data_IF_043861758994
#
_entry.id   IF_043861758994
#
_cell.length_a   1.000
_cell.length_b   1.000
_cell.length_c   1.000
_cell.angle_alpha   90.00
_cell.angle_beta   90.00
_cell.angle_gamma   90.00
#
_symmetry.space_group_name_H-M   'P 1'
#
loop_
_entity.id
_entity.type
_entity.pdbx_description
1 polymer ?
#
# COMPACT_ATOMS: atom_id res chain seq x y z
N UNK A 1 0.26 23.76 59.29
CA UNK A 1 -1.15 23.17 59.09
C UNK A 1 -0.69 22.06 57.51
N UNK A 2 -0.85 20.83 57.55
CA UNK A 2 -0.88 20.07 56.20
C UNK A 2 -2.42 19.65 55.80
N UNK A 3 -2.97 20.46 55.00
CA UNK A 3 -4.04 20.28 54.36
C UNK A 3 -4.38 18.85 53.94
N UNK A 4 -5.05 18.02 54.71
CA UNK A 4 -5.07 16.33 54.61
C UNK A 4 -6.31 16.51 53.17
N UNK A 5 -5.94 15.68 52.09
CA UNK A 5 -6.71 15.57 50.83
C UNK A 5 -7.68 15.04 51.25
N UNK A 6 -9.19 15.33 50.89
CA UNK A 6 -10.23 14.41 51.02
C UNK A 6 -10.62 13.30 50.41
N UNK A 7 -11.33 12.35 50.52
CA UNK A 7 -11.53 11.28 50.12
C UNK A 7 -12.42 11.58 48.80
N UNK A 8 -13.20 12.81 48.74
CA UNK A 8 -14.00 13.03 48.09
C UNK A 8 -13.30 13.62 46.72
N UNK A 9 -12.05 14.54 46.87
CA UNK A 9 -10.90 15.04 45.93
C UNK A 9 -10.34 13.82 45.29
N UNK A 10 -10.19 13.08 46.19
CA UNK A 10 -9.45 11.71 45.82
C UNK A 10 -9.81 11.15 44.39
N UNK A 11 -11.59 10.51 44.84
CA UNK A 11 -12.40 10.12 44.05
C UNK A 11 -12.47 10.74 42.80
N UNK A 12 -12.81 12.37 42.67
CA UNK A 12 -12.98 13.25 42.21
C UNK A 12 -11.62 13.15 40.95
N UNK A 13 -10.72 13.30 41.36
CA UNK A 13 -9.83 13.29 40.44
C UNK A 13 -9.40 11.88 39.82
N UNK A 14 -9.75 10.58 40.68
CA UNK A 14 -9.43 9.55 39.49
C UNK A 14 -10.51 9.68 38.28
N UNK A 15 -11.51 9.77 39.20
CA UNK A 15 -12.87 9.99 37.31
C UNK A 15 -12.36 10.85 36.69
N UNK A 16 -12.27 11.89 36.96
CA UNK A 16 -11.43 12.68 35.72
C UNK A 16 -10.50 12.09 34.75
N UNK A 17 -9.50 11.73 35.34
CA UNK A 17 -8.58 10.54 35.13
C UNK A 17 -8.91 9.61 34.12
N UNK A 18 -9.72 9.23 34.89
CA UNK A 18 -10.55 7.67 34.02
C UNK A 18 -11.31 8.17 32.92
N UNK A 19 -12.02 8.84 32.58
CA UNK A 19 -12.66 9.70 31.90
C UNK A 19 -11.66 10.36 30.68
N UNK A 20 -10.83 11.03 31.12
CA UNK A 20 -9.69 11.39 30.42
C UNK A 20 -9.14 10.20 29.48
N UNK A 21 -8.79 9.51 29.84
CA UNK A 21 -8.32 7.80 28.88
C UNK A 21 -9.45 7.63 28.60
N UNK A 22 -10.50 7.52 28.42
CA UNK A 22 -11.69 6.71 27.98
C UNK A 22 -11.76 8.07 26.98
N UNK A 23 -11.51 9.50 26.90
CA UNK A 23 -11.86 9.98 25.64
C UNK A 23 -10.39 10.26 25.24
N UNK A 24 -9.21 9.50 25.58
CA UNK A 24 -8.62 9.57 24.88
C UNK A 24 -8.58 8.21 23.74
N UNK A 25 -9.19 7.14 24.59
CA UNK A 25 -9.42 5.79 23.39
C UNK A 25 -10.39 6.18 22.59
N UNK A 26 -11.06 7.20 22.62
CA UNK A 26 -12.44 7.62 21.92
C UNK A 26 -11.76 8.45 20.74
N UNK A 27 -10.98 8.79 20.80
CA UNK A 27 -10.07 9.59 19.70
C UNK A 27 -9.04 9.35 18.53
N UNK A 28 -8.56 8.21 18.45
CA UNK A 28 -8.10 7.43 17.58
C UNK A 28 -8.36 7.00 16.65
N UNK A 29 -8.69 7.94 15.61
CA UNK A 29 -8.72 8.19 14.68
C UNK A 29 -7.66 7.33 13.32
N UNK A 30 -8.36 6.17 12.77
CA UNK A 30 -7.92 5.49 12.14
C UNK A 30 -6.75 6.00 10.88
N UNK A 31 -5.62 6.02 11.02
CA UNK A 31 -4.53 6.16 10.26
C UNK A 31 -4.64 6.37 8.77
N UNK A 32 -4.39 7.43 8.27
CA UNK A 32 -4.11 7.24 6.56
C UNK A 32 -3.18 6.28 5.84
N UNK A 33 -3.58 4.92 4.71
CA UNK A 33 -2.59 4.33 4.37
C UNK A 33 -2.06 5.20 3.78
N UNK A 34 -2.11 6.31 2.51
CA UNK A 34 -1.44 7.05 1.78
C UNK A 34 -0.55 7.91 2.33
N UNK A 35 -0.63 8.25 3.90
CA UNK A 35 -0.09 9.48 4.57
C UNK A 35 1.59 9.76 4.50
N UNK A 36 1.96 10.87 3.83
CA UNK A 36 3.69 10.73 3.58
C UNK A 36 4.11 10.55 4.75
N UNK A 37 5.33 9.90 4.74
CA UNK A 37 6.34 9.94 5.54
C UNK A 37 7.31 10.32 5.33
N UNK A 38 8.44 10.89 6.03
CA UNK A 38 9.46 11.28 6.00
C UNK A 38 10.64 10.13 5.40
N UNK A 39 11.31 9.97 4.70
CA UNK A 39 12.50 8.95 4.18
C UNK A 39 13.86 9.86 3.75
N UNK A 40 14.90 9.37 4.19
CA UNK A 40 16.07 9.49 3.80
C UNK A 40 17.28 9.06 2.52
N UNK A 41 15.85 8.26 1.60
CA UNK A 41 16.23 7.67 0.00
C UNK A 41 15.48 9.05 -0.77
N UNK A 42 15.99 8.70 -1.99
CA UNK A 42 14.95 9.48 -3.31
C UNK A 42 14.34 8.64 -4.04
N UNK A 43 13.74 9.05 -4.86
CA UNK A 43 12.37 8.56 -6.06
C UNK A 43 13.82 7.52 -6.78
N UNK A 44 14.94 7.74 -7.22
CA UNK A 44 15.82 6.34 -7.64
C UNK A 44 16.15 5.75 -7.44
N UNK A 45 16.50 5.62 -5.98
CA UNK A 45 16.95 5.20 -4.79
C UNK A 45 16.38 4.07 -4.47
N UNK A 46 15.14 4.53 -4.38
CA UNK A 46 14.06 3.18 -3.92
C UNK A 46 13.62 2.27 -5.02
N UNK A 47 13.77 2.87 -6.71
CA UNK A 47 13.62 1.89 -7.41
C UNK A 47 14.62 1.30 -7.76
N UNK A 48 16.12 1.53 -7.34
CA UNK A 48 16.91 0.89 -7.68
C UNK A 48 16.98 -0.22 -6.26
N UNK A 49 16.36 -0.24 -5.32
CA UNK A 49 16.34 -0.71 -4.26
C UNK A 49 15.44 -1.84 -4.71
N UNK A 50 14.39 -1.80 -5.00
CA UNK A 50 13.67 -2.51 -5.19
C UNK A 50 13.83 -3.75 -6.78
N UNK A 51 14.31 -3.14 -7.30
CA UNK A 51 14.30 -3.80 -9.02
C UNK A 51 14.85 -4.71 -8.88
N UNK A 52 16.20 -5.12 -8.41
CA UNK A 52 17.06 -6.53 -8.73
C UNK A 52 15.77 -7.47 -8.03
N UNK A 53 14.99 -7.87 -6.74
CA UNK A 53 14.17 -8.62 -6.13
C UNK A 53 12.84 -8.18 -7.39
N UNK A 54 12.63 -7.42 -7.83
CA UNK A 54 11.08 -8.04 -9.09
C UNK A 54 11.98 -8.54 -9.82
N UNK A 55 13.08 -7.73 -10.53
CA UNK A 55 13.64 -8.63 -11.79
C UNK A 55 13.48 -10.10 -11.82
N UNK A 56 14.18 -10.80 -10.75
CA UNK A 56 14.59 -11.84 -10.53
C UNK A 56 13.39 -12.97 -10.30
N UNK A 57 12.17 -12.34 -9.90
CA UNK A 57 11.21 -13.30 -9.56
C UNK A 57 9.86 -13.13 -10.52
N UNK A 58 9.93 -11.56 -11.48
CA UNK A 58 9.10 -11.74 -12.23
C UNK A 58 9.57 -12.16 -13.53
N UNK A 59 10.98 -12.80 -13.92
CA UNK A 59 11.51 -13.73 -14.94
C UNK A 59 11.00 -15.36 -14.63
N UNK A 60 11.08 -15.41 -13.05
CA UNK A 60 10.01 -16.56 -12.76
C UNK A 60 9.00 -16.64 -12.88
N UNK A 61 7.81 -15.72 -13.23
CA UNK A 61 6.62 -15.40 -13.48
C UNK A 61 6.35 -14.98 -15.33
N UNK A 62 6.85 -14.91 -15.79
CA UNK A 62 7.15 -14.59 -17.07
C UNK A 62 6.44 -13.05 -17.48
N UNK A 63 6.64 -12.57 -16.14
CA UNK A 63 5.94 -10.89 -16.37
C UNK A 63 7.23 -10.19 -16.29
N UNK A 64 7.21 -8.73 -17.12
CA UNK A 64 7.67 -8.02 -17.62
C UNK A 64 8.18 -6.82 -16.43
N UNK A 65 9.68 -6.68 -15.58
CA UNK A 65 9.31 -5.92 -14.48
C UNK A 65 9.18 -4.48 -14.77
N UNK A 66 9.28 -3.51 -15.91
CA UNK A 66 9.08 -3.02 -15.92
C UNK A 66 7.03 -2.24 -15.02
N UNK A 67 6.34 -3.13 -15.80
CA UNK A 67 4.94 -2.53 -15.07
C UNK A 67 5.04 -3.06 -13.91
N UNK A 68 5.14 -4.43 -12.94
CA UNK A 68 5.57 -4.48 -11.50
C UNK A 68 6.38 -3.25 -11.06
N UNK A 69 7.33 -2.68 -11.26
CA UNK A 69 8.05 -1.63 -10.74
C UNK A 69 7.33 -0.33 -11.02
N UNK A 70 6.51 -0.03 -11.77
CA UNK A 70 5.58 1.22 -12.08
C UNK A 70 4.61 0.85 -10.77
N UNK A 71 3.77 -0.19 -10.79
CA UNK A 71 2.69 -0.50 -10.12
C UNK A 71 3.18 0.01 -8.36
N UNK A 72 4.57 -0.64 -8.10
CA UNK A 72 4.93 -0.71 -6.52
C UNK A 72 5.00 1.13 -6.35
N UNK A 73 5.99 1.63 -7.70
CA UNK A 73 5.82 3.03 -7.53
C UNK A 73 4.72 3.64 -7.16
N UNK A 74 3.70 3.85 -8.08
CA UNK A 74 2.15 4.34 -7.94
C UNK A 74 1.62 3.73 -6.52
N UNK A 75 1.22 3.07 -6.34
CA UNK A 75 0.88 2.08 -4.65
C UNK A 75 1.29 2.71 -3.70
N UNK A 76 2.92 2.64 -3.76
CA UNK A 76 3.83 3.07 -2.36
C UNK A 76 3.95 4.61 -2.43
N UNK A 77 3.50 5.43 -3.33
CA UNK A 77 3.99 6.68 -4.06
C UNK A 77 5.85 6.62 -3.50
N UNK A 78 6.32 6.18 -4.51
CA UNK A 78 7.74 5.65 -4.22
C UNK A 78 8.50 5.59 -3.20
N UNK A 79 7.79 4.76 -2.35
CA UNK A 79 8.04 3.53 -0.73
C UNK A 79 7.70 4.89 0.55
N UNK A 80 7.19 6.42 0.17
CA UNK A 80 7.17 7.09 0.71
C UNK A 80 5.60 7.03 2.14
N UNK A 81 4.44 6.75 1.37
CA UNK A 81 3.41 6.26 2.27
C UNK A 81 3.69 5.74 3.39
N UNK A 82 2.44 6.05 4.20
CA UNK A 82 2.58 4.98 5.67
C UNK A 82 2.85 3.47 5.30
N UNK A 83 1.55 2.96 4.52
CA UNK A 83 1.25 1.57 4.14
C UNK A 83 2.85 1.17 3.85
N UNK A 84 3.72 1.80 2.93
CA UNK A 84 4.99 0.98 2.56
C UNK A 84 5.80 1.29 3.75
N UNK A 85 6.19 2.04 4.33
CA UNK A 85 7.24 2.48 5.35
C UNK A 85 7.24 1.99 6.71
N UNK A 86 6.02 1.92 7.60
CA UNK A 86 5.61 1.57 8.52
C UNK A 86 5.25 0.03 8.54
N UNK A 87 4.47 -0.83 7.15
CA UNK A 87 4.01 -2.10 7.41
C UNK A 87 4.65 -2.94 6.07
N UNK A 88 5.43 -2.13 5.34
CA UNK A 88 6.48 -2.69 4.49
C UNK A 88 5.31 -3.39 2.66
N UNK A 89 3.72 -2.57 2.69
CA UNK A 89 3.09 -3.47 1.76
C UNK A 89 3.49 -2.26 0.53
N UNK A 90 3.80 -2.59 -0.05
CA UNK A 90 4.09 -1.66 -1.52
C UNK A 90 3.71 -1.73 -2.56
N UNK A 91 1.98 -2.53 -2.65
CA UNK A 91 1.46 -2.48 -3.52
C UNK A 91 -0.20 -2.30 -3.10
N UNK A 92 0.03 -1.96 -1.72
CA UNK A 92 -1.80 -1.72 -1.13
C UNK A 92 -2.06 -3.31 -0.97
N UNK A 93 -1.57 -4.12 -0.69
CA UNK A 93 -2.34 -5.64 -0.67
C UNK A 93 -3.01 -5.95 0.15
N UNK A 94 -4.41 -6.48 0.37
CA UNK A 94 -5.48 -6.47 1.45
C UNK A 94 -4.91 -7.66 2.04
N UNK A 95 -4.93 -7.83 3.51
CA UNK A 95 -4.57 -8.66 4.57
C UNK A 95 -5.87 -10.10 4.34
N UNK A 96 -5.01 -11.62 3.44
CA UNK A 96 -5.51 -12.48 3.51
C UNK A 96 -5.84 -12.82 5.30
N UNK A 97 -7.12 -14.20 4.79
CA UNK A 97 -7.43 -14.77 6.20
C UNK A 97 -6.05 -15.47 6.65
N UNK A 98 -5.82 -15.40 8.30
CA UNK A 98 -4.68 -15.58 9.28
C UNK A 98 -3.48 -14.70 8.94
N UNK A 99 -3.23 -13.95 7.67
CA UNK A 99 -2.35 -12.87 7.76
C UNK A 99 -2.28 -11.56 8.75
N UNK A 100 -1.12 -11.29 9.35
CA UNK A 100 -0.61 -10.27 9.95
C UNK A 100 -1.45 -9.11 9.40
N UNK A 101 -2.61 -8.17 9.72
CA UNK A 101 -3.49 -7.08 9.03
C UNK A 101 -2.95 -5.79 9.81
N UNK A 102 -3.18 -4.63 9.32
CA UNK A 102 -3.31 -2.89 10.16
C UNK A 102 -4.46 -2.71 9.00
N UNK A 103 -5.24 -1.97 10.03
CA UNK A 103 -6.87 -1.51 9.52
C UNK A 103 -6.44 -0.01 9.35
N UNK A 104 -6.47 0.60 8.19
CA UNK A 104 -5.93 2.33 7.63
C UNK A 104 -7.34 2.91 6.67
N UNK A 105 -7.42 3.52 6.56
CA UNK A 105 -8.20 4.16 5.60
C UNK A 105 -7.58 4.82 4.58
N UNK A 106 -8.14 4.40 2.92
CA UNK A 106 -7.72 4.88 2.09
C UNK A 106 -9.07 5.51 0.83
N UNK A 107 -8.49 6.02 -0.19
CA UNK A 107 -9.36 6.20 -1.14
C UNK A 107 -9.75 5.29 -2.04
N UNK A 108 -10.97 5.34 -2.40
CA UNK A 108 -11.41 5.03 -3.58
C UNK A 108 -12.10 4.96 -4.51
N UNK A 109 -12.10 4.80 -5.65
CA UNK A 109 -12.74 6.30 -6.53
C UNK A 109 -14.65 5.26 -7.08
N UNK A 110 -15.81 5.90 -6.72
CA UNK A 110 -16.96 5.66 -7.29
C UNK A 110 -17.91 6.15 -7.34
N UNK A 111 -18.34 6.17 -8.18
CA UNK A 111 -19.66 6.86 -8.82
C UNK A 111 -19.75 8.60 -9.22
N UNK A 112 -18.10 8.31 -9.87
CA UNK A 112 -17.54 9.69 -10.38
C UNK A 112 -16.62 10.54 -9.10
N UNK A 113 -16.68 10.15 -7.70
CA UNK A 113 -15.84 10.58 -7.03
C UNK A 113 -15.27 10.03 -5.77
N UNK A 114 -14.26 10.80 -5.30
CA UNK A 114 -13.00 9.97 -4.42
C UNK A 114 -13.88 10.00 -3.51
N UNK A 115 -14.33 8.68 -2.65
CA UNK A 115 -14.53 8.38 -1.19
C UNK A 115 -13.45 7.96 -0.24
N UNK A 116 -13.69 8.29 1.29
CA UNK A 116 -12.59 7.57 2.33
C UNK A 116 -13.31 6.32 2.42
N UNK A 117 -12.65 5.43 2.76
CA UNK A 117 -12.93 4.18 3.24
C UNK A 117 -11.98 3.50 4.28
N UNK A 118 -12.34 2.52 4.96
CA UNK A 118 -11.34 1.76 6.05
C UNK A 118 -11.80 0.22 5.15
N UNK A 119 -9.92 -0.33 5.34
CA UNK A 119 -9.61 -1.72 4.78
C UNK A 119 -8.68 -2.31 5.88
N UNK A 120 -8.19 -4.00 5.90
CA UNK A 120 -7.56 -4.41 6.07
C UNK A 120 -5.95 -4.55 5.19
N UNK A 121 -5.19 -4.44 6.20
CA UNK A 121 -4.00 -4.20 4.58
C UNK A 121 -3.23 -4.99 5.37
N UNK A 122 -2.34 -6.05 4.30
CA UNK A 122 -1.41 -7.44 4.94
C UNK A 122 0.09 -6.11 5.26
N UNK A 123 0.75 -7.07 6.55
CA UNK A 123 1.49 -6.73 6.87
C UNK A 123 2.87 -7.31 6.36
N UNK A 124 4.01 -6.93 6.01
CA UNK A 124 5.10 -7.47 5.77
C UNK A 124 5.77 -7.30 6.37
N UNK A 125 6.99 -8.34 6.60
CA UNK A 125 8.23 -8.28 7.52
C UNK A 125 9.25 -6.91 6.38
N UNK A 126 9.05 -7.35 5.53
CA UNK A 126 10.37 -6.15 4.42
C UNK A 126 9.36 -5.91 2.91
N UNK A 127 9.99 -5.23 2.27
CA UNK A 127 9.70 -5.25 0.79
C UNK A 127 9.57 -6.45 0.37
N UNK A 128 10.58 -6.95 0.67
CA UNK A 128 11.20 -8.12 -0.21
C UNK A 128 9.86 -9.03 -0.02
N UNK A 129 9.52 -9.41 1.06
CA UNK A 129 8.31 -10.19 1.14
C UNK A 129 7.14 -9.71 0.56
N UNK A 130 7.01 -8.00 0.74
CA UNK A 130 5.79 -7.93 -0.08
C UNK A 130 6.03 -7.93 -1.83
N UNK A 131 6.96 -8.26 -2.08
CA UNK A 131 7.12 -8.33 -3.71
C UNK A 131 7.06 -10.14 -3.79
N UNK A 132 7.39 -10.92 -3.01
CA UNK A 132 6.92 -12.01 -3.66
C UNK A 132 5.53 -12.96 -3.49
N UNK A 133 4.89 -11.82 -1.96
CA UNK A 133 3.40 -12.54 -1.78
C UNK A 133 2.61 -11.64 -2.92
N UNK A 134 3.13 -10.62 -3.79
CA UNK A 134 2.38 -10.13 -4.83
C UNK A 134 2.18 -10.91 -5.93
N UNK A 135 3.26 -11.32 -6.07
CA UNK A 135 3.24 -12.49 -7.48
C UNK A 135 2.81 -13.69 -7.10
N UNK A 136 2.41 -14.29 -5.51
CA UNK A 136 2.23 -15.44 -5.51
C UNK A 136 0.43 -14.92 -5.64
N UNK A 137 -0.03 -13.63 -5.07
CA UNK A 137 -1.45 -13.32 -5.34
C UNK A 137 -1.91 -12.72 -6.80
N UNK A 138 -0.91 -12.12 -7.69
CA UNK A 138 -0.95 -12.28 -9.34
C UNK A 138 -1.05 -13.32 -9.76
N UNK A 139 -0.55 -14.60 -9.46
CA UNK A 139 -0.78 -15.97 -10.00
C UNK A 139 -2.15 -16.82 -10.16
N UNK A 140 -2.13 -16.82 -8.51
CA UNK A 140 -3.30 -17.54 -8.15
C UNK A 140 -4.50 -16.51 -8.62
N UNK A 141 -4.41 -15.65 -9.12
CA UNK A 141 -5.83 -14.57 -9.52
C UNK A 141 -6.66 -13.80 -8.27
N UNK A 142 -6.24 -14.34 -7.11
CA UNK A 142 -6.55 -13.19 -5.56
C UNK A 142 -6.43 -11.98 -5.67
N UNK A 143 -5.44 -11.64 -6.37
CA UNK A 143 -5.31 -9.92 -6.61
C UNK A 143 -6.32 -9.57 -7.20
N UNK A 144 -6.27 -10.00 -8.19
CA UNK A 144 -7.64 -9.49 -9.46
C UNK A 144 -7.68 -10.45 -10.80
N UNK A 145 -8.82 -11.02 -10.73
CA UNK A 145 -8.95 -12.40 -12.05
C UNK A 145 -8.85 -11.97 -13.12
N UNK A 146 -7.58 -12.71 -14.19
CA UNK A 146 -6.92 -12.93 -15.04
C UNK A 146 -5.80 -11.76 -15.24
N UNK A 147 -5.81 -10.82 -14.32
CA UNK A 147 -4.36 -9.62 -14.14
C UNK A 147 -2.87 -10.85 -14.57
N UNK A 148 -3.19 -11.78 -14.29
CA UNK A 148 -1.96 -12.58 -14.56
C UNK A 148 -1.09 -13.08 -16.15
N UNK A 149 -2.75 -13.53 -16.09
CA UNK A 149 -2.86 -13.46 -17.75
C UNK A 149 -2.35 -12.47 -18.83
N UNK A 150 -3.04 -11.51 -18.71
CA UNK A 150 -2.99 -9.87 -18.90
C UNK A 150 -1.27 -9.33 -19.15
N UNK A 151 -0.79 -9.73 -17.59
CA UNK A 151 0.57 -9.67 -17.48
C UNK A 151 1.87 -10.39 -18.41
N UNK A 152 1.50 -11.62 -18.43
CA UNK A 152 2.38 -12.75 -19.22
C UNK A 152 2.04 -12.58 -20.33
N UNK A 153 0.43 -12.77 -21.26
CA UNK A 153 0.43 -12.20 -22.29
C UNK A 153 0.81 -11.25 -23.65
N UNK A 154 0.95 -10.24 -22.67
CA UNK A 154 0.97 -9.00 -23.68
C UNK A 154 2.59 -8.61 -23.66
N UNK A 155 3.42 -8.30 -24.99
CA UNK A 155 4.81 -7.28 -25.41
C UNK A 155 4.75 -6.03 -24.63
N UNK A 156 5.82 -5.26 -24.07
CA UNK A 156 5.12 -4.02 -23.73
C UNK A 156 4.73 -3.74 -22.40
N UNK A 157 4.67 -1.92 -22.03
CA UNK A 157 3.70 -1.90 -21.16
C UNK A 157 2.07 -1.09 -20.92
N UNK A 158 2.04 -0.35 -22.73
CA UNK A 158 1.09 0.23 -22.30
C UNK A 158 -0.44 -0.60 -22.90
N UNK A 159 -0.38 -1.61 -23.56
CA UNK A 159 -1.54 -2.68 -23.79
C UNK A 159 -2.13 -3.42 -22.56
N UNK A 160 -1.14 -3.86 -21.51
CA UNK A 160 -1.46 -4.56 -20.34
C UNK A 160 -1.83 -3.07 -19.15
N UNK A 161 -1.10 -2.10 -19.37
CA UNK A 161 -1.65 -1.18 -18.37
C UNK A 161 -3.39 -0.76 -18.33
N UNK A 162 -3.80 -0.90 -19.99
CA UNK A 162 -4.55 -0.27 -20.16
C UNK A 162 -5.84 -1.42 -20.31
N UNK A 163 -5.40 -2.85 -20.45
CA UNK A 163 -6.21 -4.30 -19.70
C UNK A 163 -6.12 -4.02 -18.56
N UNK A 164 -5.13 -3.89 -17.56
CA UNK A 164 -5.51 -3.92 -16.58
C UNK A 164 -6.60 -2.82 -15.84
N UNK A 165 -6.52 -1.60 -16.41
CA UNK A 165 -7.75 -0.71 -15.93
C UNK A 165 -8.91 -1.39 -16.79
N UNK A 166 -9.25 -1.91 -17.87
CA UNK A 166 -10.00 -2.63 -18.53
C UNK A 166 -11.14 -3.33 -17.39
N UNK A 167 -10.02 -4.32 -16.55
CA UNK A 167 -10.72 -5.10 -15.86
C UNK A 167 -10.76 -4.69 -14.47
N UNK A 168 -10.87 -3.53 -13.80
CA UNK A 168 -10.76 -2.66 -13.11
C UNK A 168 -9.92 -3.25 -11.75
N UNK A 169 -8.54 -3.02 -12.16
CA UNK A 169 -7.05 -3.80 -11.23
C UNK A 169 -7.34 -2.78 -10.38
N UNK A 170 -7.89 -1.48 -10.48
CA UNK A 170 -7.70 -0.19 -9.39
C UNK A 170 -8.92 0.61 -9.98
N UNK A 171 -9.59 1.09 -8.95
CA UNK A 171 -10.66 2.06 -8.98
C UNK A 171 -10.67 3.18 -9.55
N UNK A 172 -9.08 3.56 -9.58
CA UNK A 172 -8.80 5.05 -10.17
C UNK A 172 -8.95 4.85 -11.49
N UNK A 173 -9.52 6.02 -12.52
CA UNK A 173 -10.12 6.13 -13.33
C UNK A 173 -8.70 6.58 -14.09
N UNK A 174 -7.61 6.74 -13.79
CA UNK A 174 -6.47 7.14 -14.93
C UNK A 174 -5.39 5.86 -14.51
N UNK A 175 -5.54 4.90 -13.76
CA UNK A 175 -4.44 3.75 -13.61
C UNK A 175 -3.62 3.51 -15.05
N UNK A 176 -4.02 3.07 -15.83
CA UNK A 176 -3.11 3.21 -17.03
C UNK A 176 -2.15 3.83 -17.16
N UNK A 177 -2.83 5.50 -17.78
CA UNK A 177 -2.17 6.77 -18.12
C UNK A 177 -0.92 6.50 -16.74
N UNK A 178 -1.40 6.52 -15.52
CA UNK A 178 -0.78 6.58 -14.46
C UNK A 178 0.88 5.88 -14.58
N UNK A 179 0.58 4.66 -14.75
CA UNK A 179 1.13 3.51 -14.83
C UNK A 179 2.37 4.21 -16.11
N UNK A 180 2.10 4.34 -17.81
CA UNK A 180 2.42 4.61 -18.32
C UNK A 180 3.36 5.47 -18.55
N UNK A 181 3.11 6.58 -17.45
CA UNK A 181 4.01 7.99 -17.46
C UNK A 181 4.90 7.75 -16.20
N UNK A 182 4.61 6.36 -15.36
CA UNK A 182 5.62 5.78 -14.33
C UNK A 182 6.78 5.46 -15.24
N UNK A 183 6.65 4.66 -15.99
CA UNK A 183 6.90 3.82 -16.72
C UNK A 183 8.12 4.57 -17.33
N UNK A 184 7.55 5.33 -18.28
CA UNK A 184 8.35 6.71 -19.42
C UNK A 184 9.27 7.58 -18.74
N UNK A 185 8.70 8.24 -17.45
CA UNK A 185 9.82 9.36 -17.08
C UNK A 185 10.60 8.48 -15.75
N UNK A 186 10.89 7.38 -15.68
CA UNK A 186 11.72 6.69 -14.56
C UNK A 186 12.64 5.33 -15.86
N UNK A 187 11.77 5.73 -17.30
CA UNK A 187 12.99 4.51 -18.43
C UNK A 187 12.91 3.08 -17.63
N UNK A 188 11.45 2.89 -17.38
CA UNK A 188 11.85 1.64 -16.43
C UNK A 188 11.28 0.24 -17.49
N UNK A 189 11.43 0.16 -18.41
CA UNK A 189 11.73 -1.04 -19.87
C UNK A 189 13.31 -1.04 -19.72
N UNK A 190 14.10 -0.35 -19.28
CA UNK A 190 15.00 -1.04 -18.90
C UNK A 190 16.12 -2.01 -18.20
N UNK A 191 14.92 -2.20 -17.42
CA UNK A 191 14.50 -2.91 -16.50
C UNK A 191 14.04 -4.86 -17.07
N UNK A 192 13.33 -4.48 -18.13
CA UNK A 192 12.76 -5.65 -19.01
C UNK A 192 13.63 -6.45 -19.36
N UNK A 193 15.01 -6.21 -19.16
CA UNK A 193 16.13 -7.04 -20.27
C UNK A 193 16.13 -8.32 -19.58
#
# INVERSE_FOLDING_TARGET
>A
MKSRFSLKQFLTFVFIFFVGILLLCLHHATPNATKKQSVSYTQTEFIEEIAPTIQKVAASYGVRPSIIIAQAVLESNYGTNLLAVKYHNLFAVQAQDGQMSIELTYKSYFVNEWQTETGCFAVYKSWTAAIYDYFDLLQSGTLSDGAYDILVSNTGYKKPAQSLQDIGFSTDPDYATKLIAIIEKNNLTSYDK
#
